data_IF_742121614660
#
_entry.id   IF_742121614660
#
_cell.length_a   1.000
_cell.length_b   1.000
_cell.length_c   1.000
_cell.angle_alpha   90.00
_cell.angle_beta   90.00
_cell.angle_gamma   90.00
#
_symmetry.space_group_name_H-M   'P 1'
#
loop_
_entity.id
_entity.type
_entity.pdbx_description
1 polymer ?
#
# COMPACT_ATOMS: atom_id res chain seq x y z
N UNK A 1 -6.61 -21.88 -14.76
CA UNK A 1 -6.22 -21.45 -13.80
C UNK A 1 -5.18 -19.63 -14.05
N UNK A 2 -5.82 -18.87 -14.47
CA UNK A 2 -4.72 -17.36 -14.39
C UNK A 2 -4.29 -17.87 -13.04
N UNK A 3 -2.76 -18.11 -12.55
CA UNK A 3 -1.79 -17.36 -11.83
C UNK A 3 -1.69 -16.00 -11.70
N UNK A 4 -2.17 -15.50 -10.63
CA UNK A 4 -2.53 -13.96 -10.27
C UNK A 4 -0.49 -14.06 -9.95
N UNK A 5 -0.09 -12.71 -10.86
CA UNK A 5 1.37 -12.57 -10.53
C UNK A 5 1.67 -12.35 -9.06
N UNK A 6 0.93 -11.44 -8.29
CA UNK A 6 1.14 -11.16 -6.70
C UNK A 6 1.17 -12.13 -5.88
N UNK A 7 0.62 -13.48 -6.36
CA UNK A 7 0.61 -14.45 -5.88
C UNK A 7 2.00 -15.21 -6.04
N UNK A 8 3.18 -15.04 -6.53
CA UNK A 8 4.40 -15.67 -6.57
C UNK A 8 5.29 -14.80 -5.54
N UNK A 9 5.73 -15.57 -4.87
CA UNK A 9 6.69 -14.61 -3.59
C UNK A 9 8.16 -13.78 -4.40
N UNK A 10 8.77 -14.69 -5.22
CA UNK A 10 9.51 -13.85 -6.01
C UNK A 10 9.30 -12.64 -6.74
N UNK A 11 7.86 -12.44 -7.28
CA UNK A 11 7.57 -10.84 -7.75
C UNK A 11 7.00 -9.86 -6.83
N UNK A 12 6.68 -10.59 -5.58
CA UNK A 12 6.23 -10.04 -4.60
C UNK A 12 7.24 -9.26 -4.27
N UNK A 13 8.48 -10.08 -3.93
CA UNK A 13 9.80 -9.23 -3.55
C UNK A 13 10.28 -7.88 -4.44
N UNK A 14 10.28 -8.42 -6.10
CA UNK A 14 11.02 -7.93 -7.13
C UNK A 14 9.86 -6.23 -7.17
N UNK A 15 8.74 -6.21 -6.43
CA UNK A 15 7.64 -4.87 -6.19
C UNK A 15 7.99 -4.28 -5.40
N UNK A 16 8.39 -5.12 -4.05
CA UNK A 16 9.26 -4.38 -2.99
C UNK A 16 10.08 -3.73 -2.68
N UNK A 17 11.17 -4.10 -3.81
CA UNK A 17 12.74 -3.35 -3.89
C UNK A 17 12.47 -2.31 -4.90
N UNK A 18 11.07 -2.79 -5.94
CA UNK A 18 11.20 -1.34 -7.05
C UNK A 18 10.44 -0.46 -6.21
N UNK A 19 9.44 -0.87 -5.61
CA UNK A 19 8.77 0.77 -4.60
C UNK A 19 9.43 1.47 -3.48
N UNK A 20 10.33 0.41 -2.83
CA UNK A 20 11.51 1.26 -1.98
C UNK A 20 12.16 2.19 -2.84
N UNK A 21 12.49 1.86 -3.66
CA UNK A 21 13.99 2.59 -4.52
C UNK A 21 12.95 3.75 -5.39
N UNK A 22 11.50 3.76 -5.92
CA UNK A 22 10.98 4.23 -6.19
C UNK A 22 10.51 5.63 -5.23
N UNK A 23 10.27 5.15 -4.36
CA UNK A 23 10.21 5.98 -2.94
C UNK A 23 11.78 7.01 -2.76
N UNK A 24 12.56 6.42 -2.47
CA UNK A 24 13.65 6.71 -2.53
C UNK A 24 14.26 8.17 -3.43
N UNK A 25 13.88 7.76 -4.53
CA UNK A 25 14.50 8.63 -5.74
C UNK A 25 13.09 9.44 -5.82
N UNK A 26 11.96 9.41 -5.41
CA UNK A 26 11.12 10.31 -5.59
C UNK A 26 11.19 11.31 -3.84
N UNK A 27 11.08 12.73 -4.52
CA UNK A 27 10.97 13.46 -3.47
C UNK A 27 9.63 13.88 -3.10
N UNK A 28 9.82 13.55 -1.85
CA UNK A 28 8.96 13.70 -0.79
C UNK A 28 7.43 14.71 -0.91
N UNK A 29 8.01 16.07 -2.03
CA UNK A 29 7.27 16.85 -2.18
C UNK A 29 6.27 16.42 -3.28
N UNK A 30 6.52 15.64 -4.43
CA UNK A 30 6.08 15.08 -5.30
C UNK A 30 5.21 14.07 -5.45
N UNK A 31 5.99 13.09 -4.73
CA UNK A 31 4.74 11.54 -5.01
C UNK A 31 4.90 10.70 -3.39
N UNK A 32 3.93 11.39 -2.91
CA UNK A 32 3.79 11.08 -1.84
C UNK A 32 3.16 9.69 -1.30
N UNK A 33 4.17 8.54 -0.99
CA UNK A 33 3.61 6.85 -0.51
C UNK A 33 3.09 6.81 -1.79
N UNK A 34 4.44 6.73 -2.73
CA UNK A 34 3.86 6.07 -3.97
C UNK A 34 4.20 4.28 -3.49
N UNK A 35 3.10 3.90 -4.72
CA UNK A 35 2.88 2.67 -4.47
C UNK A 35 2.31 1.74 -3.12
N UNK A 36 2.20 3.04 -1.60
CA UNK A 36 1.60 2.39 -0.76
C UNK A 36 0.28 1.66 -0.98
N UNK A 37 -0.13 1.66 -2.05
CA UNK A 37 -1.62 0.50 -2.10
C UNK A 37 -1.57 -0.62 -2.63
N UNK A 38 -0.27 -0.81 -3.83
CA UNK A 38 0.88 -2.20 -3.86
C UNK A 38 1.28 -3.23 -2.64
N UNK A 39 2.06 -2.24 -2.10
CA UNK A 39 2.59 -2.68 -0.79
C UNK A 39 0.96 -3.43 0.27
N UNK A 40 0.24 -2.37 0.00
CA UNK A 40 -0.73 -2.85 1.11
C UNK A 40 -1.34 -4.11 0.89
N UNK A 41 -1.34 -4.11 -0.78
CA UNK A 41 -1.64 -5.52 -1.45
C UNK A 41 -0.98 -6.93 -0.90
N UNK A 42 0.56 -6.65 -0.94
CA UNK A 42 1.33 -7.72 -0.65
C UNK A 42 1.14 -8.00 0.65
N UNK A 43 0.99 -7.00 1.38
CA UNK A 43 0.85 -6.99 3.74
C UNK A 43 -0.53 -8.04 3.25
N UNK A 44 -1.44 -8.14 2.63
CA UNK A 44 -2.69 -8.79 2.63
C UNK A 44 -2.51 -10.05 2.21
N UNK A 45 -1.78 -10.25 1.16
CA UNK A 45 -1.36 -11.57 0.34
C UNK A 45 -0.36 -12.55 1.14
N UNK A 46 0.76 -11.77 1.70
CA UNK A 46 1.79 -12.68 2.85
C UNK A 46 1.14 -13.18 3.78
N UNK A 47 0.05 -12.13 4.36
CA UNK A 47 -0.59 -12.68 5.33
C UNK A 47 -1.65 -13.67 5.39
N UNK A 48 -2.31 -13.27 4.36
CA UNK A 48 -3.17 -14.67 3.83
C UNK A 48 -2.69 -16.27 3.47
N UNK A 49 -1.83 -16.17 3.15
CA UNK A 49 -0.85 -17.22 2.57
C UNK A 49 0.53 -17.59 3.29
N UNK A 50 0.42 -17.20 4.90
CA UNK A 50 0.95 -17.51 5.80
C UNK A 50 2.92 -17.10 5.36
N UNK A 51 3.36 -16.10 4.85
CA UNK A 51 4.72 -15.98 4.39
C UNK A 51 5.42 -14.87 5.09
N UNK A 52 5.37 -15.61 6.14
CA UNK A 52 5.85 -14.60 7.39
C UNK A 52 7.57 -13.73 6.93
N UNK A 53 8.39 -14.13 6.71
CA UNK A 53 9.41 -13.49 5.94
C UNK A 53 9.53 -12.95 4.76
N UNK A 54 8.35 -12.70 4.10
CA UNK A 54 8.10 -11.21 3.02
C UNK A 54 7.56 -10.52 3.80
N UNK A 55 6.59 -11.08 4.61
CA UNK A 55 5.93 -10.20 5.44
C UNK A 55 6.59 -9.14 6.35
N UNK A 56 7.98 -10.18 7.08
CA UNK A 56 8.57 -8.94 7.39
C UNK A 56 9.45 -7.56 6.65
N UNK A 57 9.66 -8.17 5.23
CA UNK A 57 10.19 -7.79 4.60
C UNK A 57 9.34 -6.43 3.80
N UNK A 58 7.98 -6.90 3.94
CA UNK A 58 6.85 -5.82 3.29
C UNK A 58 6.97 -4.87 4.93
N UNK A 59 7.22 -4.92 6.25
CA UNK A 59 6.67 -4.19 7.33
C UNK A 59 8.21 -3.28 7.48
N UNK A 60 9.35 -3.86 6.57
CA UNK A 60 10.26 -2.83 6.72
C UNK A 60 10.17 -1.84 5.35
N UNK A 61 9.67 -2.69 4.13
CA UNK A 61 9.20 -1.71 3.31
C UNK A 61 8.05 -0.22 3.35
N UNK A 62 7.07 -0.72 4.30
CA UNK A 62 6.73 0.46 5.11
C UNK A 62 7.39 1.27 5.97
N UNK A 63 8.45 0.84 6.67
CA UNK A 63 8.58 1.50 7.61
C UNK A 63 10.03 2.57 6.48
N UNK A 64 10.29 2.40 5.96
CA UNK A 64 11.20 3.50 4.66
C UNK A 64 10.69 3.72 4.23
N UNK A 65 9.33 3.54 3.80
CA UNK A 65 8.28 4.93 3.00
C UNK A 65 7.84 5.97 4.22
N UNK A 66 7.57 5.41 5.50
CA UNK A 66 6.97 6.10 6.22
C UNK A 66 8.10 7.59 6.71
N UNK A 67 9.18 6.70 6.70
CA UNK A 67 10.25 7.55 7.33
C UNK A 67 10.79 8.77 6.01
N UNK A 68 10.62 8.31 5.26
CA UNK A 68 10.74 9.32 3.26
C UNK A 68 10.01 10.47 3.94
N UNK A 69 8.63 9.94 3.97
CA UNK A 69 7.40 10.62 3.67
C UNK A 69 6.96 11.56 4.97
N UNK A 70 8.09 11.64 6.20
CA UNK A 70 7.41 12.58 7.26
C UNK A 70 6.64 11.77 8.44
N UNK A 71 6.05 10.66 7.83
CA UNK A 71 4.87 9.58 8.87
C UNK A 71 5.46 9.43 10.05
N UNK A 72 5.02 8.85 10.70
CA UNK A 72 5.57 8.35 12.15
C UNK A 72 5.56 6.93 11.91
N UNK A 73 6.37 6.50 12.53
CA UNK A 73 7.18 4.68 12.66
C UNK A 73 5.73 3.90 12.31
N UNK A 74 5.61 2.72 11.32
CA UNK A 74 4.79 1.68 11.50
C UNK A 74 3.45 1.85 11.56
N UNK A 75 2.86 3.20 11.32
CA UNK A 75 1.86 3.82 11.34
C UNK A 75 1.30 3.66 9.52
N UNK A 76 1.58 3.36 8.37
CA UNK A 76 1.52 2.53 7.65
C UNK A 76 0.76 1.01 7.72
N UNK A 77 1.53 0.45 8.63
CA UNK A 77 1.85 -1.11 8.97
C UNK A 77 0.45 -1.18 9.66
N UNK A 78 -0.27 -0.03 10.92
CA UNK A 78 -0.87 -0.37 11.65
C UNK A 78 -2.39 0.36 10.57
N UNK A 79 -2.52 0.80 9.56
CA UNK A 79 -3.19 1.47 9.24
C UNK A 79 -3.54 -0.33 7.87
N UNK A 80 -2.78 -0.36 7.87
CA UNK A 80 -3.03 -1.98 7.20
C UNK A 80 -3.03 -3.16 8.01
N UNK A 81 -3.37 -3.04 8.85
CA UNK A 81 -3.62 -4.37 9.49
C UNK A 81 -4.69 -4.01 10.19
N UNK A 82 -5.69 -2.48 10.55
CA UNK A 82 -6.80 -2.26 10.64
C UNK A 82 -7.71 -2.87 9.48
N UNK A 83 -7.39 -2.48 8.81
CA UNK A 83 -7.93 -2.60 7.27
C UNK A 83 -8.37 -4.32 7.29
N UNK A 84 -6.95 -4.75 7.16
CA UNK A 84 -6.92 -6.40 6.91
C UNK A 84 -8.01 -7.19 7.92
N UNK A 85 -8.23 -6.36 9.36
CA UNK A 85 -8.46 -7.44 10.52
C UNK A 85 -10.28 -6.69 9.96
N UNK A 86 -11.32 -5.47 10.16
CA UNK A 86 -11.76 -5.17 10.27
C UNK A 86 -12.77 -4.73 8.88
N UNK A 87 -11.94 -4.52 7.66
CA UNK A 87 -12.44 -4.41 6.35
C UNK A 87 -12.59 -5.28 5.51
N UNK A 88 -11.83 -5.99 4.93
CA UNK A 88 -11.64 -7.26 4.08
C UNK A 88 -12.67 -8.55 4.56
N UNK A 89 -12.54 -8.81 5.90
CA UNK A 89 -13.81 -10.11 6.15
C UNK A 89 -14.64 -9.77 5.52
N UNK A 90 -15.38 -8.46 6.05
CA UNK A 90 -16.94 -7.93 5.16
C UNK A 90 -17.12 -8.13 3.68
N UNK A 91 -15.97 -7.83 2.99
CA UNK A 91 -15.75 -7.85 1.35
C UNK A 91 -15.04 -8.91 0.61
N UNK A 92 -14.78 -10.25 1.28
CA UNK A 92 -13.99 -11.11 0.73
C UNK A 92 -14.82 -11.83 -0.31
N UNK A 93 -16.27 -11.47 -0.07
CA UNK A 93 -17.17 -12.74 -1.23
C UNK A 93 -17.17 -11.84 -2.50
N UNK A 94 -16.35 -10.56 -3.15
CA UNK A 94 -17.00 -9.88 -4.28
C UNK A 94 -15.34 -9.99 -5.11
N UNK A 95 -15.68 -9.97 -6.32
CA UNK A 95 -14.83 -10.35 -7.27
C UNK A 95 -13.68 -8.88 -7.87
N UNK A 96 -14.46 -8.02 -7.08
CA UNK A 96 -13.73 -6.78 -6.87
C UNK A 96 -13.51 -6.30 -5.75
N UNK A 97 -12.88 -6.82 -5.01
CA UNK A 97 -12.88 -6.87 -3.43
C UNK A 97 -11.46 -5.99 -3.34
N UNK A 98 -10.38 -6.32 -4.38
CA UNK A 98 -9.06 -6.01 -3.91
C UNK A 98 -8.78 -4.73 -4.35
N UNK A 99 -9.49 -3.98 -5.49
CA UNK A 99 -9.85 -2.54 -5.91
C UNK A 99 -10.17 -2.01 -4.60
N UNK A 100 -11.76 -2.39 -4.39
CA UNK A 100 -11.94 -2.04 -2.79
C UNK A 100 -11.23 -1.68 -1.54
N UNK A 101 -10.03 -2.82 -1.70
CA UNK A 101 -9.16 -2.84 -0.37
C UNK A 101 -8.20 -1.82 -0.82
N UNK A 102 -7.99 -1.17 -1.75
CA UNK A 102 -6.31 -0.30 -2.47
C UNK A 102 -7.51 1.05 -2.00
N UNK A 103 -8.67 1.40 -2.43
CA UNK A 103 -9.46 2.43 -1.95
C UNK A 103 -9.51 3.14 -0.55
N UNK A 104 -10.25 1.60 0.12
CA UNK A 104 -9.75 1.82 1.88
C UNK A 104 -8.78 1.97 2.16
N UNK A 105 -7.75 1.55 1.49
CA UNK A 105 -6.20 2.27 2.23
C UNK A 105 -6.09 3.29 1.75
N UNK A 106 -6.33 3.90 1.13
CA UNK A 106 -6.01 5.45 0.42
C UNK A 106 -7.00 6.64 0.94
N UNK A 107 -8.28 6.21 1.73
CA UNK A 107 -9.22 6.67 2.55
C UNK A 107 -8.31 6.83 3.62
N UNK A 108 -7.98 5.63 4.41
CA UNK A 108 -7.19 5.79 5.52
C UNK A 108 -6.37 6.48 5.75
N UNK A 109 -5.17 6.25 4.76
CA UNK A 109 -3.93 7.36 4.65
C UNK A 109 -4.52 8.82 4.26
N UNK A 110 -5.83 9.12 3.72
CA UNK A 110 -6.08 10.40 4.24
C UNK A 110 -6.38 11.50 5.26
N UNK A 111 -7.00 9.99 6.09
CA UNK A 111 -7.38 10.51 7.48
C UNK A 111 -5.92 10.81 7.96
N UNK A 112 -5.16 9.52 8.15
CA UNK A 112 -4.01 10.06 8.97
C UNK A 112 -2.95 10.90 8.93
N UNK A 113 -2.76 11.33 7.30
CA UNK A 113 -2.68 12.41 6.91
C UNK A 113 -3.14 14.04 7.59
N UNK A 114 -4.48 13.59 7.42
CA UNK A 114 -5.22 15.02 8.21
C UNK A 114 -4.67 15.37 9.86
N UNK A 115 -4.61 14.30 10.21
CA UNK A 115 -4.11 13.75 11.58
C UNK A 115 -3.25 14.42 12.05
N UNK A 116 -2.52 14.03 10.77
CA UNK A 116 -0.47 14.17 11.26
C UNK A 116 -0.05 15.96 11.45
N UNK A 117 -0.56 16.31 9.56
CA UNK A 117 0.11 17.23 8.99
C UNK A 117 -1.21 18.28 8.52
N UNK A 118 -2.53 18.35 8.76
CA UNK A 118 -3.34 18.70 8.35
C UNK A 118 -3.08 18.50 6.81
N UNK A 119 -4.55 19.52 6.57
CA UNK A 119 -4.55 19.02 5.07
C UNK A 119 -4.25 20.19 4.06
N UNK A 120 -3.56 20.00 3.00
CA UNK A 120 -2.77 21.19 1.98
C UNK A 120 -3.99 20.43 0.48
N UNK A 121 -4.41 21.13 -0.13
CA UNK A 121 -4.88 20.70 -1.54
C UNK A 121 -4.06 19.92 -2.32
N UNK A 122 -2.60 20.49 -2.09
CA UNK A 122 -1.40 19.69 -2.60
C UNK A 122 -1.00 18.36 -2.22
N UNK A 123 -1.46 18.29 -1.12
CA UNK A 123 -1.45 16.81 -0.27
C UNK A 123 -2.24 15.60 -1.00
N UNK A 124 -3.31 16.39 -1.18
CA UNK A 124 -4.87 15.44 -1.40
C UNK A 124 -4.61 15.40 -2.87
N UNK A 125 -4.07 16.13 -3.63
CA UNK A 125 -3.97 16.08 -5.15
C UNK A 125 -2.96 14.57 -5.68
N UNK A 126 -1.89 14.86 -4.77
CA UNK A 126 -0.69 13.89 -4.25
C UNK A 126 -1.28 12.50 -4.08
N UNK A 127 -2.27 12.07 -3.14
CA UNK A 127 -2.81 11.39 -2.64
C UNK A 127 -4.01 10.59 -3.82
N UNK A 128 -4.41 11.53 -4.39
CA UNK A 128 -5.37 10.99 -5.70
C UNK A 128 -4.55 10.60 -7.04
N UNK A 129 -3.40 11.44 -6.90
CA UNK A 129 -1.99 10.93 -8.11
C UNK A 129 -2.31 9.65 -7.93
N UNK A 130 -1.57 9.50 -6.55
CA UNK A 130 -0.92 7.85 -6.15
C UNK A 130 -2.22 6.59 -6.43
N UNK A 131 -3.23 7.25 -5.63
CA UNK A 131 -4.51 6.23 -6.09
C UNK A 131 -4.41 5.44 -7.19
N UNK A 132 -4.42 6.69 -8.34
CA UNK A 132 -4.83 6.54 -10.15
C UNK A 132 -3.49 5.44 -10.18
N UNK A 133 -2.18 5.66 -9.69
CA UNK A 133 -1.01 5.15 -10.33
C UNK A 133 -0.95 3.67 -9.76
N UNK A 134 -1.79 3.60 -8.44
CA UNK A 134 -1.94 2.04 -8.24
C UNK A 134 -2.61 1.17 -8.48
N UNK A 135 -4.15 1.81 -8.89
CA UNK A 135 -5.12 1.34 -9.43
C UNK A 135 -4.65 0.79 -10.85
N UNK A 136 -4.03 1.73 -11.43
CA UNK A 136 -3.59 1.78 -12.67
C UNK A 136 -2.24 0.00 -12.71
N UNK A 137 -1.30 0.06 -11.46
CA UNK A 137 -0.65 -1.32 -11.92
C UNK A 137 -1.42 -1.61 -11.46
N UNK A 138 -2.17 -2.05 -10.62
CA UNK A 138 -3.04 -2.92 -10.06
C UNK A 138 -3.64 -4.02 -10.73
N UNK A 139 -4.19 -2.93 -11.80
CA UNK A 139 -5.12 -3.78 -12.67
C UNK A 139 -4.15 -4.59 -14.06
N UNK A 140 -2.92 -4.01 -14.24
CA UNK A 140 -2.11 -4.58 -15.04
C UNK A 140 -1.35 -5.67 -14.53
N UNK A 141 -1.53 -6.03 -13.17
CA UNK A 141 -1.15 -7.28 -12.28
C UNK A 141 -1.79 -8.12 -12.46
N UNK A 142 -3.46 -8.15 -12.24
CA UNK A 142 -4.29 -9.28 -12.16
C UNK A 142 -4.35 -10.19 -13.62
#
# INVERSE_FOLDING_TARGET
MIKNSLDNPIFLLTILILAVISNLIASVHFLLVLFGGIIFTAFYRTLKKRYYYLFFLVIVAFLFIEINSGLKPFSLSLLSFFIYIFIIPRYESNSFSSLVYIIFFYLGLTIMWFLSFGLDERIIFALIINLFIDLLFFGVFL
#
